data_IF_594302314375
#
_entry.id   IF_594302314375
#
_cell.length_a   1.000
_cell.length_b   1.000
_cell.length_c   1.000
_cell.angle_alpha   90.00
_cell.angle_beta   90.00
_cell.angle_gamma   90.00
#
_symmetry.space_group_name_H-M   'P 1'
#
loop_
_entity.id
_entity.type
_entity.pdbx_description
1 polymer ?
#
# COMPACT_ATOMS: atom_id res chain seq x y z
N UNK A 1 -4.44 32.80 -14.51
CA UNK A 1 -2.94 32.36 -13.11
C UNK A 1 -3.26 31.22 -12.65
N UNK A 2 -2.58 30.36 -12.84
CA UNK A 2 -2.22 28.84 -12.90
C UNK A 2 -1.67 28.74 -12.02
N UNK A 3 -2.31 28.77 -10.80
CA UNK A 3 -1.67 27.81 -9.65
C UNK A 3 -1.15 26.94 -10.01
N UNK A 4 0.50 26.65 -10.09
CA UNK A 4 1.37 25.35 -9.88
C UNK A 4 1.14 24.86 -9.23
N UNK A 5 0.28 23.86 -8.77
CA UNK A 5 0.30 23.30 -7.18
C UNK A 5 1.33 22.16 -7.51
N UNK A 6 2.35 22.17 -6.56
CA UNK A 6 2.97 21.41 -6.61
C UNK A 6 2.54 20.40 -6.65
N UNK A 7 2.29 18.94 -6.82
CA UNK A 7 1.65 17.72 -6.43
C UNK A 7 2.87 17.13 -5.75
N UNK A 8 2.52 17.01 -3.78
CA UNK A 8 4.06 16.49 -3.64
C UNK A 8 3.32 14.83 -3.46
N UNK A 9 4.64 14.17 -3.81
CA UNK A 9 4.79 13.05 -3.51
C UNK A 9 4.90 12.06 -2.48
N UNK A 10 4.55 11.20 -2.43
CA UNK A 10 4.29 10.74 -0.10
C UNK A 10 4.87 9.08 -1.16
N UNK A 11 5.45 8.34 -0.14
CA UNK A 11 6.04 7.26 -0.10
C UNK A 11 5.54 6.27 1.60
N UNK A 12 4.25 5.85 1.73
CA UNK A 12 4.47 5.04 2.47
C UNK A 12 5.13 3.56 2.54
N UNK A 13 5.56 3.31 3.36
CA UNK A 13 6.51 2.13 3.66
C UNK A 13 5.47 1.25 4.47
N UNK A 14 5.34 0.14 4.38
CA UNK A 14 4.61 -0.93 5.64
C UNK A 14 5.26 -2.31 5.23
N UNK A 15 5.41 -3.09 6.24
CA UNK A 15 6.20 -3.97 6.78
C UNK A 15 5.48 -5.25 6.22
N UNK A 16 4.20 -5.59 6.13
CA UNK A 16 3.09 -6.56 5.56
C UNK A 16 1.93 -5.68 4.90
N UNK A 17 1.07 -6.79 4.47
CA UNK A 17 -0.46 -5.68 3.52
C UNK A 17 -0.66 -5.20 4.97
N UNK A 18 -1.99 -4.69 4.98
CA UNK A 18 -2.97 -3.84 5.78
C UNK A 18 -2.11 -3.30 7.01
N UNK A 19 -0.79 -3.13 6.85
CA UNK A 19 0.04 -1.89 7.86
C UNK A 19 -0.66 -0.88 7.46
N UNK A 20 -0.03 -0.37 6.34
CA UNK A 20 -0.69 0.94 5.64
C UNK A 20 -1.86 1.62 6.20
N UNK A 21 -3.09 0.51 5.70
CA UNK A 21 -4.31 1.17 6.08
C UNK A 21 -4.80 1.07 7.49
N UNK A 22 -4.09 0.36 8.08
CA UNK A 22 -4.29 0.16 9.88
C UNK A 22 -3.82 1.51 10.80
N UNK A 23 -2.37 1.31 9.98
CA UNK A 23 -1.38 2.60 10.72
C UNK A 23 -2.13 4.07 10.56
N UNK A 24 -2.24 4.06 9.00
CA UNK A 24 -2.05 5.50 8.73
C UNK A 24 -2.97 5.64 7.21
N UNK A 25 -4.11 4.72 7.42
CA UNK A 25 -4.99 4.81 6.11
C UNK A 25 -5.90 6.19 5.78
N UNK A 26 -6.29 6.89 7.17
CA UNK A 26 -6.93 7.99 6.98
C UNK A 26 -6.20 8.88 6.93
N UNK A 27 -5.07 8.80 7.25
CA UNK A 27 -3.95 10.49 6.35
C UNK A 27 -3.73 9.73 5.07
N UNK A 28 -3.77 8.42 4.87
CA UNK A 28 -3.62 8.22 3.24
C UNK A 28 -4.41 9.09 2.63
N UNK A 29 -5.97 8.57 2.68
CA UNK A 29 -7.27 9.29 1.81
C UNK A 29 -7.07 10.68 1.98
N UNK A 30 -6.51 11.07 3.47
CA UNK A 30 -7.23 13.11 3.45
C UNK A 30 -5.68 13.71 2.59
N UNK A 31 -4.56 12.99 2.48
CA UNK A 31 -3.41 13.55 1.84
C UNK A 31 -3.63 13.30 0.11
N UNK A 32 -3.94 11.69 -0.02
CA UNK A 32 -4.83 11.94 -1.67
C UNK A 32 -5.84 12.85 -1.90
N UNK A 33 -6.69 13.45 -1.16
CA UNK A 33 -7.90 14.11 -1.44
C UNK A 33 -7.41 15.59 -1.12
N UNK A 34 -6.53 15.89 -0.91
CA UNK A 34 -5.51 17.22 -1.09
C UNK A 34 -4.84 17.36 -2.38
N UNK A 35 -4.92 16.24 -3.21
CA UNK A 35 -3.78 16.20 -4.69
C UNK A 35 -2.83 15.47 -4.50
N UNK A 36 -2.27 15.39 -2.81
CA UNK A 36 -0.97 14.26 -3.20
C UNK A 36 -0.92 12.88 -3.98
N UNK A 37 0.14 12.61 -4.49
CA UNK A 37 0.51 11.50 -5.34
C UNK A 37 1.09 10.61 -4.23
N UNK A 38 -0.17 9.48 -3.62
CA UNK A 38 0.69 8.67 -2.67
C UNK A 38 0.79 7.02 -3.42
N UNK A 39 1.96 6.68 -3.21
CA UNK A 39 2.88 5.44 -3.49
C UNK A 39 2.78 4.54 -2.06
N UNK A 40 2.78 3.51 -2.44
CA UNK A 40 2.87 2.18 -1.04
C UNK A 40 3.98 1.48 -1.77
N UNK A 41 4.93 0.98 -0.72
CA UNK A 41 5.60 -0.32 -0.68
C UNK A 41 5.31 -1.06 0.41
N UNK A 42 4.56 -2.17 -0.14
CA UNK A 42 4.77 -3.15 1.18
C UNK A 42 6.07 -3.97 0.68
N UNK A 43 6.36 -4.90 1.61
CA UNK A 43 7.89 -5.31 1.95
C UNK A 43 7.53 -7.09 1.88
N UNK A 44 6.68 -7.76 2.82
CA UNK A 44 6.47 -8.84 3.22
C UNK A 44 5.19 -9.36 1.73
N UNK A 45 5.69 -10.41 2.17
CA UNK A 45 4.26 -11.30 1.22
C UNK A 45 2.81 -11.54 2.22
N UNK A 46 2.63 -11.45 3.58
CA UNK A 46 1.73 -11.26 4.65
C UNK A 46 0.93 -12.40 4.49
N UNK A 47 1.49 -13.08 4.10
CA UNK A 47 0.74 -14.43 3.85
C UNK A 47 1.27 -15.63 3.88
N UNK A 48 2.52 -16.28 3.65
CA UNK A 48 3.74 -17.05 3.14
C UNK A 48 3.70 -18.00 4.70
N UNK A 49 3.42 -16.53 5.72
CA UNK A 49 3.65 -17.57 7.18
C UNK A 49 2.26 -18.56 8.01
N UNK A 50 1.16 -18.40 6.95
CA UNK A 50 0.13 -18.95 7.39
C UNK A 50 -0.43 -20.53 5.95
N UNK A 51 0.52 -20.80 4.93
CA UNK A 51 0.87 -21.99 3.74
C UNK A 51 0.23 -22.09 3.04
N UNK A 52 -0.30 -20.76 2.97
CA UNK A 52 -1.36 -20.80 1.97
C UNK A 52 -1.22 -20.43 0.33
N UNK A 53 -1.96 -21.20 -0.75
CA UNK A 53 -1.31 -21.53 -1.77
C UNK A 53 -1.31 -20.05 -3.13
N UNK A 54 -1.49 -20.27 -3.75
CA UNK A 54 -1.00 -19.35 -5.31
C UNK A 54 -2.99 -18.59 -5.34
N UNK A 55 -3.80 -19.08 -5.03
CA UNK A 55 -4.94 -18.69 -5.03
C UNK A 55 -5.34 -17.78 -3.70
N UNK A 56 -5.14 -17.79 -2.64
CA UNK A 56 -5.19 -16.81 -1.46
C UNK A 56 -3.71 -15.98 -2.13
N UNK A 57 -3.16 -15.84 -2.83
CA UNK A 57 -2.13 -14.55 -2.97
C UNK A 57 -3.20 -13.96 -3.69
N UNK A 58 -3.29 -14.60 -5.31
CA UNK A 58 -4.13 -13.82 -5.67
C UNK A 58 -5.22 -12.90 -5.25
N UNK A 59 -5.87 -13.78 -4.63
CA UNK A 59 -6.91 -13.01 -3.22
C UNK A 59 -6.63 -11.84 -2.79
N UNK A 60 -5.26 -12.08 -2.20
CA UNK A 60 -4.90 -11.09 -0.78
C UNK A 60 -4.42 -9.94 -2.50
N UNK A 61 -4.11 -10.01 -3.34
CA UNK A 61 -3.27 -8.75 -4.26
C UNK A 61 -4.72 -8.24 -4.92
N UNK A 62 -5.95 -8.30 -4.53
CA UNK A 62 -7.18 -7.84 -4.83
C UNK A 62 -7.48 -7.36 -3.99
N UNK A 63 -7.24 -7.69 -2.86
CA UNK A 63 -8.05 -6.90 -1.60
C UNK A 63 -6.88 -5.89 -1.39
N UNK A 64 -5.79 -6.17 -1.64
CA UNK A 64 -4.82 -4.51 -1.24
C UNK A 64 -5.12 -3.22 -2.24
N UNK A 65 -5.34 -3.82 -3.83
CA UNK A 65 -5.62 -3.34 -5.27
C UNK A 65 -7.44 -2.37 -4.57
N UNK A 66 -7.99 -3.31 -3.93
CA UNK A 66 -9.09 -2.44 -3.79
C UNK A 66 -9.22 -1.45 -2.75
N UNK A 67 -8.39 -1.85 -1.92
CA UNK A 67 -8.32 -1.17 -0.28
C UNK A 67 -7.51 0.57 -1.31
N UNK A 68 -6.31 0.16 -1.53
CA UNK A 68 -5.65 1.34 -1.77
C UNK A 68 -6.26 2.44 -3.05
N UNK A 69 -7.10 1.28 -4.04
CA UNK A 69 -8.53 2.05 -4.59
C UNK A 69 -9.46 3.38 -4.31
N UNK A 70 -9.71 2.80 -2.66
CA UNK A 70 -10.53 3.18 -1.65
C UNK A 70 -9.70 4.48 -1.32
N UNK A 71 -8.40 4.08 -1.08
CA UNK A 71 -8.05 5.10 -0.55
C UNK A 71 -7.23 6.37 -1.15
N UNK A 72 -7.14 6.27 -2.46
CA UNK A 72 -6.89 7.31 -3.32
C UNK A 72 -5.22 7.36 -3.81
N UNK A 73 -4.69 6.04 -3.43
CA UNK A 73 -3.53 5.51 -3.41
C UNK A 73 -3.05 5.44 -5.10
N UNK A 74 -1.96 6.30 -5.54
CA UNK A 74 -1.90 6.28 -7.19
C UNK A 74 -0.66 5.01 -8.00
N UNK A 75 0.11 4.47 -6.48
CA UNK A 75 0.69 3.01 -6.73
C UNK A 75 0.84 2.14 -6.24
N UNK A 76 1.19 1.04 -6.18
CA UNK A 76 1.17 -0.07 -5.47
C UNK A 76 2.60 -0.93 -6.05
N UNK A 77 3.23 -0.70 -5.39
CA UNK A 77 4.75 -1.65 -5.30
C UNK A 77 4.75 -2.90 -4.12
N UNK A 78 4.59 -3.72 -4.85
CA UNK A 78 4.87 -5.37 -3.84
C UNK A 78 5.96 -5.99 -3.93
N UNK A 79 6.56 -6.10 -3.22
CA UNK A 79 7.43 -7.35 -2.58
C UNK A 79 7.51 -8.61 -2.05
N UNK A 80 8.38 -9.74 -2.41
CA UNK A 80 8.37 -10.86 -1.58
C UNK A 80 9.19 -11.42 -0.60
N UNK A 81 9.67 -10.21 -0.04
CA UNK A 81 10.28 -10.75 1.26
C UNK A 81 10.28 -11.29 2.41
N UNK A 82 10.73 -12.46 2.56
CA UNK A 82 10.44 -13.70 3.73
C UNK A 82 9.39 -12.95 4.79
N UNK A 83 8.26 -13.22 5.66
CA UNK A 83 7.78 -12.51 6.45
C UNK A 83 8.60 -12.82 8.19
N UNK A 84 8.63 -11.98 8.60
CA UNK A 84 9.43 -11.94 10.25
C UNK A 84 11.26 -12.10 9.54
N UNK A 85 11.74 -12.34 8.57
CA UNK A 85 13.24 -12.19 7.89
C UNK A 85 13.33 -10.93 7.50
N UNK A 86 13.11 -10.14 7.68
CA UNK A 86 14.11 -9.03 6.86
C UNK A 86 15.38 -8.89 7.73
N UNK A 87 16.31 -9.79 7.72
CA UNK A 87 17.56 -10.31 8.09
C UNK A 87 18.61 -9.67 6.67
#
# INVERSE_FOLDING_TARGET
>A
MENSQSSHSILVVAAHPDDEVLGCGGTIARLAALGAQIHILILGEGKTARGEGPEEQAALRQEIQKAHQILGVKKTHLRDFPDNAFD
#
